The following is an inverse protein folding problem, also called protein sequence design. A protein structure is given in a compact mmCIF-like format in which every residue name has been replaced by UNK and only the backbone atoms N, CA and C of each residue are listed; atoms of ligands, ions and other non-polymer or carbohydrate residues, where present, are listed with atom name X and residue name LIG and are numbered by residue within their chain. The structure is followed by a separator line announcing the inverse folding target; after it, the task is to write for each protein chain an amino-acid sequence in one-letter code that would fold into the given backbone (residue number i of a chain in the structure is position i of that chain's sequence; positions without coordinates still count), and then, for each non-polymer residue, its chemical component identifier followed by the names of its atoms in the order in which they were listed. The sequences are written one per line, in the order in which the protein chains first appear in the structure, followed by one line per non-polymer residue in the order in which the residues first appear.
data_IF_295683970045
#
_entry.id   IF_295683970045
#
_cell.length_a   1.000
_cell.length_b   1.000
_cell.length_c   1.000
_cell.angle_alpha   90.00
_cell.angle_beta   90.00
_cell.angle_gamma   90.00
#
_symmetry.space_group_name_H-M   'P 1'
#
loop_
_entity.id
_entity.type
_entity.pdbx_description
1 polymer ?
#
# COMPACT_ATOMS: atom_id res chain seq x y z
N UNK A 1 -8.01 -7.53 4.20
CA UNK A 1 -7.22 -7.16 2.82
C UNK A 1 -8.19 -6.99 1.93
N UNK A 2 -8.10 -6.09 0.94
CA UNK A 2 -8.45 -5.75 -0.14
C UNK A 2 -7.95 -6.00 -1.71
N UNK A 3 -8.87 -6.62 -2.15
CA UNK A 3 -8.66 -6.85 -3.84
C UNK A 3 -9.36 -6.70 -4.84
N UNK A 4 -8.35 -6.70 -5.80
CA UNK A 4 -8.91 -5.83 -6.99
C UNK A 4 -10.14 -6.92 -7.78
N UNK A 5 -11.70 -6.18 -7.97
CA UNK A 5 -12.46 -6.93 -8.74
C UNK A 5 -12.67 -7.35 -10.21
N UNK A 6 -11.54 -6.17 -10.98
CA UNK A 6 -11.45 -6.22 -12.39
C UNK A 6 -10.55 -7.46 -12.22
N UNK A 7 -9.66 -7.70 -11.72
CA UNK A 7 -9.19 -9.39 -12.05
C UNK A 7 -10.07 -10.64 -11.55
N UNK A 8 -11.06 -9.93 -10.57
CA UNK A 8 -12.16 -11.10 -10.45
C UNK A 8 -12.61 -11.67 -11.41
N UNK A 9 -12.68 -13.14 -11.50
CA UNK A 9 -13.39 -13.80 -12.42
C UNK A 9 -13.31 -13.68 -13.91
N UNK A 10 -12.16 -12.59 -14.03
CA UNK A 10 -11.76 -12.16 -15.81
C UNK A 10 -10.16 -12.88 -15.47
N UNK A 11 -9.33 -13.17 -14.63
CA UNK A 11 -8.30 -13.71 -14.63
C UNK A 11 -8.00 -15.54 -13.77
N UNK A 12 -9.23 -15.70 -13.50
CA UNK A 12 -9.49 -17.22 -13.24
C UNK A 12 -8.74 -17.08 -11.59
N UNK A 13 -8.92 -16.08 -10.96
CA UNK A 13 -8.48 -16.45 -9.71
C UNK A 13 -9.96 -17.29 -8.91
N UNK A 14 -9.72 -18.42 -8.09
CA UNK A 14 -10.86 -18.96 -7.66
C UNK A 14 -10.90 -18.84 -6.56
N UNK A 15 -12.37 -18.56 -6.33
CA UNK A 15 -12.91 -17.81 -5.13
C UNK A 15 -12.55 -19.40 -3.80
N UNK A 16 -12.02 -19.93 -3.67
CA UNK A 16 -11.18 -20.94 -3.09
C UNK A 16 -10.13 -20.90 -2.23
N UNK A 17 -9.29 -20.08 -3.03
CA UNK A 17 -7.83 -19.50 -2.80
C UNK A 17 -8.24 -18.37 -1.70
N UNK A 18 -9.16 -18.26 -1.80
CA UNK A 18 -9.85 -16.88 -0.55
C UNK A 18 -9.85 -18.02 0.80
N UNK A 19 -10.15 -18.69 0.76
CA UNK A 19 -10.29 -19.67 1.81
C UNK A 19 -8.99 -20.33 2.74
N UNK A 20 -8.13 -20.52 1.68
CA UNK A 20 -6.65 -20.33 2.69
C UNK A 20 -6.12 -19.24 3.52
N UNK A 21 -6.24 -17.77 3.09
CA UNK A 21 -5.85 -17.24 4.45
C UNK A 21 -7.08 -17.30 4.98
N UNK A 22 -8.02 -17.45 5.30
CA UNK A 22 -9.33 -17.44 6.03
C UNK A 22 -9.04 -18.41 6.86
N UNK A 23 -8.69 -19.71 7.16
CA UNK A 23 -8.02 -20.92 7.80
C UNK A 23 -6.99 -20.06 8.34
N UNK A 24 -6.12 -20.03 7.71
CA UNK A 24 -5.02 -19.53 9.13
C UNK A 24 -5.48 -18.28 9.67
N UNK A 25 -6.21 -17.58 9.49
CA UNK A 25 -6.60 -16.46 10.18
C UNK A 25 -8.65 -15.94 10.15
N UNK A 26 -8.99 -17.03 10.84
CA UNK A 26 -10.80 -16.87 10.64
C UNK A 26 -11.64 -15.17 11.03
N UNK A 27 -10.17 -14.34 11.74
CA UNK A 27 -10.61 -12.99 11.77
C UNK A 27 -9.93 -12.18 10.63
N UNK A 28 -9.79 -12.84 9.74
CA UNK A 28 -9.33 -11.93 8.22
C UNK A 28 -10.64 -11.26 7.45
N UNK A 29 -10.85 -10.33 7.31
CA UNK A 29 -11.98 -9.45 6.58
C UNK A 29 -11.21 -9.58 5.10
N UNK A 30 -11.65 -9.65 4.18
CA UNK A 30 -11.55 -9.74 2.66
C UNK A 30 -12.65 -9.14 1.78
N UNK A 31 -12.32 -8.08 1.32
CA UNK A 31 -13.54 -7.08 0.15
C UNK A 31 -13.01 -6.91 -0.89
N UNK A 32 -13.72 -6.25 -2.14
CA UNK A 32 -13.60 -6.36 -3.39
C UNK A 32 -13.31 -4.91 -3.41
N UNK A 33 -12.36 -4.43 -3.94
CA UNK A 33 -11.88 -3.12 -4.61
C UNK A 33 -12.06 -2.65 -6.30
N UNK A 34 -13.39 -1.95 -5.83
CA UNK A 34 -13.76 -1.15 -7.52
C UNK A 34 -13.18 0.03 -7.74
N UNK A 35 -13.05 0.13 -9.34
CA UNK A 35 -12.85 1.84 -9.49
C UNK A 35 -14.03 2.14 -10.15
N UNK A 36 -13.73 3.04 -9.33
CA UNK A 36 -15.38 4.42 -9.53
C UNK A 36 -15.54 4.60 -11.19
N UNK A 37 -16.77 4.61 -11.89
CA UNK A 37 -17.07 4.43 -12.93
C UNK A 37 -16.94 3.09 -13.75
N UNK A 38 -16.08 1.97 -13.38
CA UNK A 38 -16.49 0.81 -14.31
C UNK A 38 -17.14 -0.11 -14.00
N UNK A 39 -17.76 -0.23 -14.84
CA UNK A 39 -19.43 -1.82 -14.96
C UNK A 39 -18.79 -2.87 -13.92
N UNK A 40 -18.65 -2.80 -12.33
CA UNK A 40 -18.20 -4.13 -12.11
C UNK A 40 -19.52 -4.24 -10.89
N UNK A 41 -19.91 -5.29 -10.43
CA UNK A 41 -21.16 -5.47 -9.81
C UNK A 41 -20.52 -5.45 -8.52
N UNK A 42 -21.32 -4.30 -7.88
CA UNK A 42 -21.37 -3.89 -6.14
C UNK A 42 -22.15 -4.80 -5.47
N UNK A 43 -23.64 -5.45 -6.18
CA UNK A 43 -24.30 -5.76 -5.31
C UNK A 43 -24.16 -6.56 -4.20
N UNK A 44 -25.05 -7.22 -2.99
CA UNK A 44 -24.88 -7.66 -1.68
C UNK A 44 -24.66 -9.11 -2.16
N UNK A 45 -25.62 -9.41 -3.04
CA UNK A 45 -25.20 -10.74 -3.94
C UNK A 45 -23.90 -11.43 -4.97
N UNK A 46 -23.62 -10.58 -5.65
CA UNK A 46 -22.41 -10.40 -5.75
C UNK A 46 -20.99 -10.92 -4.67
N UNK A 47 -21.09 -9.70 -3.61
CA UNK A 47 -20.54 -9.82 -2.74
C UNK A 47 -20.61 -11.46 -1.85
N UNK A 48 -21.65 -11.37 -1.51
CA UNK A 48 -22.24 -12.87 -0.89
C UNK A 48 -21.76 -14.03 -1.51
N UNK A 49 -21.92 -14.20 -2.90
CA UNK A 49 -21.55 -14.99 -3.58
C UNK A 49 -20.14 -15.87 -3.45
N UNK A 50 -19.48 -14.67 -3.68
CA UNK A 50 -17.87 -14.71 -3.38
C UNK A 50 -17.23 -14.42 -2.19
N UNK A 51 -17.92 -14.50 -0.91
CA UNK A 51 -17.65 -14.42 0.38
C UNK A 51 -17.13 -13.38 0.88
N UNK A 52 -17.23 -12.15 0.47
CA UNK A 52 -16.53 -10.76 0.67
C UNK A 52 -17.21 -10.41 1.69
N UNK A 53 -16.42 -9.99 2.80
CA UNK A 53 -16.59 -8.88 3.87
C UNK A 53 -17.30 -7.41 3.71
N UNK A 54 -17.28 -7.18 2.18
CA UNK A 54 -17.32 -5.69 1.82
C UNK A 54 -16.66 -5.28 0.54
N UNK A 55 -17.13 -3.78 0.34
CA UNK A 55 -16.52 -3.18 -1.08
C UNK A 55 -15.69 -2.42 -0.72
N UNK A 56 -14.51 -2.15 -1.16
CA UNK A 56 -13.78 -1.36 -1.60
C UNK A 56 -13.76 -0.27 -2.54
N UNK A 57 -14.21 1.25 -2.53
CA UNK A 57 -14.04 1.86 -3.70
C UNK A 57 -13.10 2.86 -3.60
N UNK A 58 -12.10 2.44 -4.87
CA UNK A 58 -10.91 2.80 -4.97
C UNK A 58 -11.37 4.26 -6.32
N UNK A 59 -11.28 5.48 -5.85
CA UNK A 59 -11.54 6.34 -6.69
C UNK A 59 -10.18 7.41 -6.84
N UNK A 60 -10.08 7.99 -8.22
CA UNK A 60 -9.02 7.88 -8.57
C UNK A 60 -9.29 9.90 -8.91
N UNK A 61 -10.26 10.30 -8.30
CA UNK A 61 -10.98 11.60 -8.56
C UNK A 61 -10.78 12.69 -10.26
N UNK A 62 -10.45 11.78 -11.28
CA UNK A 62 -10.39 12.30 -12.54
C UNK A 62 -11.40 11.94 -12.91
N UNK A 63 -12.63 11.61 -12.11
CA UNK A 63 -13.96 11.32 -13.24
C UNK A 63 -14.75 12.31 -12.69
N UNK A 64 -15.23 12.90 -13.53
CA UNK A 64 -16.85 13.40 -13.87
C UNK A 64 -17.78 13.01 -13.17
N UNK A 65 -17.97 12.06 -13.28
CA UNK A 65 -18.38 11.22 -12.32
C UNK A 65 -18.16 11.52 -10.70
N UNK A 66 -18.54 12.44 -10.04
CA UNK A 66 -18.15 12.40 -8.61
C UNK A 66 -19.33 11.68 -8.10
N UNK A 67 -19.03 10.67 -7.45
CA UNK A 67 -20.35 9.76 -6.29
C UNK A 67 -21.17 11.00 -5.63
N UNK A 68 -22.33 10.81 -6.01
CA UNK A 68 -23.64 11.33 -5.14
C UNK A 68 -23.71 10.40 -3.56
N UNK A 69 -24.04 11.61 -2.42
CA UNK A 69 -24.62 11.27 -1.55
C UNK A 69 -25.70 9.69 -1.42
N UNK A 70 -26.76 10.05 -2.42
CA UNK A 70 -27.71 8.88 -2.31
C UNK A 70 -27.12 7.43 -2.43
N UNK A 71 -26.04 7.95 -3.33
CA UNK A 71 -25.79 6.06 -3.97
C UNK A 71 -24.83 5.64 -3.06
N UNK A 72 -23.91 6.72 -2.14
CA UNK A 72 -23.21 6.04 -0.59
C UNK A 72 -23.87 5.43 0.39
N UNK A 73 -24.84 6.65 0.68
CA UNK A 73 -26.36 6.24 1.45
C UNK A 73 -27.33 4.61 1.36
N UNK A 74 -27.27 4.32 0.03
CA UNK A 74 -28.18 3.36 -0.77
C UNK A 74 -27.30 2.34 -0.28
N UNK A 75 -25.73 2.28 -0.27
CA UNK A 75 -24.61 1.18 -0.43
C UNK A 75 -24.60 1.01 0.75
N UNK A 76 -24.40 1.80 2.39
CA UNK A 76 -24.40 1.46 3.35
C UNK A 76 -25.64 1.05 4.18
N UNK A 77 -26.94 1.12 3.62
CA UNK A 77 -28.38 0.49 4.26
C UNK A 77 -27.97 -0.91 3.66
N UNK A 78 -27.71 -1.37 2.19
CA UNK A 78 -27.88 -2.44 1.75
C UNK A 78 -26.66 -3.42 2.57
N UNK A 79 -25.79 -2.57 2.71
CA UNK A 79 -24.41 -3.51 3.57
C UNK A 79 -24.85 -3.62 5.05
N UNK A 80 -25.16 -2.78 5.53
CA UNK A 80 -25.46 -2.74 7.14
C UNK A 80 -26.03 -4.27 7.49
N UNK A 81 -27.21 -3.87 6.72
CA UNK A 81 -28.13 -5.07 6.74
C UNK A 81 -27.88 -5.83 6.73
N UNK A 82 -26.50 -6.21 5.97
CA UNK A 82 -26.02 -7.72 5.86
C UNK A 82 -24.36 -7.86 6.23
N UNK A 83 -24.25 -7.18 7.14
CA UNK A 83 -22.94 -7.35 7.59
C UNK A 83 -22.07 -6.63 6.79
N UNK A 84 -22.05 -6.31 5.53
CA UNK A 84 -20.78 -5.97 4.84
C UNK A 84 -20.29 -4.44 5.19
N UNK A 85 -19.09 -4.70 4.87
CA UNK A 85 -18.33 -3.51 5.07
C UNK A 85 -18.40 -2.30 3.85
N UNK A 86 -18.41 -0.90 4.23
CA UNK A 86 -17.96 -0.25 2.79
C UNK A 86 -17.09 0.81 2.97
N UNK A 87 -15.72 0.63 2.52
CA UNK A 87 -14.63 1.30 2.33
C UNK A 87 -14.35 2.48 1.39
N UNK A 88 -13.30 3.58 1.30
CA UNK A 88 -13.06 3.99 0.16
C UNK A 88 -11.51 4.17 -0.43
N UNK A 89 -10.40 3.88 -0.97
CA UNK A 89 -9.73 4.75 -1.29
C UNK A 89 -9.18 5.52 -2.24
N UNK A 90 -8.75 6.58 -2.00
CA UNK A 90 -8.58 7.87 -2.18
C UNK A 90 -6.87 8.26 -2.40
N UNK A 91 -6.49 8.67 -3.69
CA UNK A 91 -5.69 9.95 -3.89
C UNK A 91 -5.54 11.39 -3.58
N UNK A 92 -4.84 11.63 -3.49
CA UNK A 92 -5.10 13.05 -2.76
C UNK A 92 -4.36 14.46 -3.49
N UNK A 93 -4.84 14.62 -4.35
CA UNK A 93 -4.00 15.55 -5.03
C UNK A 93 -5.53 17.04 -4.32
N UNK A 94 -4.69 18.13 -3.98
CA UNK A 94 -5.19 19.28 -2.70
C UNK A 94 -6.41 19.99 -3.51
N UNK A 95 -7.30 19.06 -4.07
CA UNK A 95 -9.03 19.65 -4.19
C UNK A 95 -10.10 19.41 -3.48
N UNK A 96 -10.37 20.66 -2.96
CA UNK A 96 -11.66 21.01 -1.87
C UNK A 96 -12.84 20.71 -2.54
N UNK A 97 -13.31 20.04 -3.56
CA UNK A 97 -14.43 19.23 -3.78
C UNK A 97 -14.16 17.83 -2.96
N UNK A 98 -13.12 17.45 -3.66
CA UNK A 98 -13.05 15.66 -2.92
C UNK A 98 -12.81 15.72 -1.13
N UNK A 99 -12.49 16.63 -0.77
CA UNK A 99 -12.55 17.12 0.96
C UNK A 99 -14.30 17.22 1.47
N UNK A 100 -14.95 18.30 0.63
CA UNK A 100 -16.53 18.22 0.81
C UNK A 100 -17.39 17.20 0.29
N UNK A 101 -16.63 16.09 -0.63
CA UNK A 101 -17.36 15.27 -0.92
C UNK A 101 -17.39 14.18 -0.16
N UNK A 102 -15.89 14.18 0.84
CA UNK A 102 -15.90 12.89 1.96
C UNK A 102 -16.67 13.21 3.43
N UNK A 103 -16.43 14.49 3.68
CA UNK A 103 -17.29 15.51 4.79
C UNK A 103 -19.01 15.06 4.59
N UNK A 104 -19.56 14.59 3.34
CA UNK A 104 -20.31 14.39 3.49
C UNK A 104 -20.52 12.55 3.44
N UNK A 105 -19.78 12.15 2.50
CA UNK A 105 -19.84 10.42 2.79
C UNK A 105 -19.09 9.54 4.19
N UNK A 106 -18.31 10.20 5.39
CA UNK A 106 -17.81 9.66 5.53
C UNK A 106 -18.61 8.94 7.11
N UNK A 107 -19.80 9.26 7.06
CA UNK A 107 -21.06 8.89 7.83
C UNK A 107 -21.33 7.39 7.20
N UNK A 108 -21.58 7.17 5.96
CA UNK A 108 -22.13 6.15 5.17
C UNK A 108 -20.70 4.76 4.98
N UNK A 109 -19.17 5.50 5.53
CA UNK A 109 -18.39 4.61 4.83
C UNK A 109 -17.45 4.21 6.93
N UNK A 110 -17.12 3.05 6.56
CA UNK A 110 -16.43 2.69 7.63
C UNK A 110 -15.64 2.75 7.93
N UNK A 111 -14.42 3.07 6.75
CA UNK A 111 -12.82 4.28 6.87
C UNK A 111 -12.57 3.82 5.61
N UNK A 112 -11.44 5.51 5.86
CA UNK A 112 -10.59 5.92 4.44
C UNK A 112 -9.78 4.99 4.26
N UNK A 113 -9.11 4.94 2.93
CA UNK A 113 -7.86 4.75 3.00
C UNK A 113 -7.03 5.29 2.32
N UNK A 114 -6.07 6.78 3.07
CA UNK A 114 -5.97 7.70 2.10
C UNK A 114 -4.22 7.32 1.63
N UNK A 115 -4.36 7.41 0.51
CA UNK A 115 -3.36 6.94 -0.82
C UNK A 115 -2.25 7.94 -0.51
N UNK A 116 -1.24 7.78 0.65
CA UNK A 116 -0.05 9.08 0.91
C UNK A 116 1.40 8.90 0.59
N UNK A 117 1.08 8.58 -1.09
CA UNK A 117 2.40 8.65 -1.78
C UNK A 117 2.12 8.97 -3.01
N UNK A 118 2.95 8.60 -3.77
CA UNK A 118 2.77 8.95 -5.01
C UNK A 118 3.20 10.37 -5.20
N UNK A 119 3.34 11.28 -4.11
CA UNK A 119 2.79 12.91 -4.13
C UNK A 119 4.17 13.36 -4.57
N UNK A 120 5.07 13.10 -5.06
CA UNK A 120 5.88 14.29 -6.23
C UNK A 120 5.71 13.94 -7.65
N UNK A 121 5.13 12.40 -7.60
CA UNK A 121 4.93 12.02 -8.80
C UNK A 121 3.08 12.63 -9.67
N UNK A 122 2.56 12.90 -8.65
CA UNK A 122 1.22 13.66 -8.50
C UNK A 122 1.20 15.42 -8.67
N UNK A 123 2.58 15.99 -9.13
CA UNK A 123 2.87 16.79 -9.65
C UNK A 123 3.60 17.14 -10.86
N UNK A 124 2.79 17.81 -11.93
CA UNK A 124 3.21 17.64 -13.22
C UNK A 124 5.01 18.27 -13.32
N UNK A 125 5.59 18.16 -12.80
CA UNK A 125 7.08 18.86 -12.56
C UNK A 125 8.10 17.41 -12.65
N UNK A 126 7.80 16.56 -13.69
CA UNK A 126 8.32 15.34 -13.76
C UNK A 126 9.67 15.30 -13.68
N UNK A 127 10.31 16.60 -13.63
CA UNK A 127 11.83 16.34 -13.90
C UNK A 127 12.49 16.94 -12.38
N UNK A 128 11.79 16.75 -11.57
CA UNK A 128 12.79 16.69 -10.40
C UNK A 128 12.47 14.91 -9.52
N UNK A 129 13.50 14.62 -8.86
CA UNK A 129 13.47 13.49 -8.04
C UNK A 129 13.82 13.98 -6.67
N UNK A 130 13.02 13.25 -5.90
CA UNK A 130 12.90 13.16 -4.06
C UNK A 130 11.91 11.93 -3.55
N UNK A 131 11.58 12.07 -1.83
CA UNK A 131 11.01 10.63 -1.55
C UNK A 131 9.61 11.15 -1.95
N UNK A 132 9.26 9.79 -2.20
CA UNK A 132 7.71 9.55 -3.48
C UNK A 132 6.79 9.85 -1.95
N UNK A 133 7.05 9.77 -0.86
CA UNK A 133 6.27 9.78 0.11
C UNK A 133 6.76 10.56 1.81
N UNK A 134 6.70 11.13 1.82
CA UNK A 134 8.13 11.58 2.84
C UNK A 134 7.34 11.76 4.53
N UNK A 135 7.66 11.45 5.04
CA UNK A 135 6.84 11.88 6.51
C UNK A 135 6.31 13.25 6.82
N UNK A 136 7.43 13.75 6.90
CA UNK A 136 8.15 15.44 7.14
C UNK A 136 8.78 15.90 5.49
N UNK A 137 8.10 17.35 4.89
CA UNK A 137 9.07 17.69 4.04
C UNK A 137 8.91 19.29 4.34
N UNK A 138 9.90 20.11 3.98
CA UNK A 138 9.83 21.49 4.31
C UNK A 138 9.73 21.91 2.74
N UNK A 139 9.46 20.82 1.56
CA UNK A 139 9.70 21.06 0.10
C UNK A 139 9.00 20.80 -0.77
N UNK A 140 8.32 19.31 0.01
CA UNK A 140 7.77 18.87 -0.86
C UNK A 140 6.45 18.65 -0.40
N UNK A 141 5.19 18.10 -1.05
CA UNK A 141 4.13 17.00 -0.39
C UNK A 141 4.53 15.70 0.42
N UNK A 142 3.99 16.36 1.59
CA UNK A 142 4.42 14.93 2.73
C UNK A 142 3.11 14.63 3.23
N UNK A 143 3.29 13.49 4.33
CA UNK A 143 2.30 12.30 4.89
C UNK A 143 1.68 13.49 5.45
N UNK A 144 2.50 14.03 6.77
CA UNK A 144 1.93 14.94 7.66
C UNK A 144 1.09 16.01 7.42
N UNK A 145 1.49 16.65 6.49
CA UNK A 145 0.40 18.07 5.73
C UNK A 145 -0.72 17.32 5.47
N UNK A 146 -0.74 16.05 4.68
CA UNK A 146 -1.98 15.46 3.87
C UNK A 146 -2.88 14.86 4.91
N UNK A 147 -2.29 14.00 6.07
CA UNK A 147 -3.25 13.56 7.10
C UNK A 147 -4.07 14.60 7.92
N UNK A 148 -2.95 15.85 8.18
CA UNK A 148 -3.31 17.21 8.81
C UNK A 148 -4.59 17.82 8.23
N UNK A 149 -4.50 18.22 6.76
CA UNK A 149 -5.96 19.09 5.95
C UNK A 149 -6.70 17.69 6.19
N UNK A 150 -6.69 16.16 6.02
CA UNK A 150 -8.00 16.03 6.01
C UNK A 150 -8.36 15.85 7.76
N UNK A 151 -7.65 15.99 8.89
CA UNK A 151 -8.24 16.15 10.59
C UNK A 151 -8.65 17.56 10.47
N UNK A 152 -8.39 18.89 9.08
CA UNK A 152 -9.20 20.06 9.46
C UNK A 152 -10.77 19.89 9.30
N UNK A 153 -10.91 18.97 8.10
CA UNK A 153 -12.40 18.81 7.74
C UNK A 153 -13.16 17.64 8.10
N UNK A 154 -13.15 17.68 9.21
CA UNK A 154 -13.62 16.91 10.31
C UNK A 154 -13.75 15.53 10.39
N UNK A 155 -12.92 14.92 9.18
CA UNK A 155 -12.99 13.25 9.23
C UNK A 155 -12.10 12.74 10.31
N UNK A 156 -12.84 11.71 11.25
CA UNK A 156 -12.38 11.15 12.33
C UNK A 156 -11.35 10.09 12.20
N UNK A 157 -10.29 10.86 13.11
CA UNK A 157 -9.28 9.64 13.09
C UNK A 157 -9.28 8.66 13.19
N UNK A 158 -10.34 7.69 13.88
CA UNK A 158 -10.41 6.79 13.74
C UNK A 158 -10.63 5.72 12.83
N UNK A 159 -11.47 6.82 11.54
CA UNK A 159 -11.80 6.27 10.29
C UNK A 159 -11.07 6.05 8.80
N UNK A 160 -9.83 6.68 9.67
CA UNK A 160 -8.77 6.95 8.03
C UNK A 160 -7.28 6.15 8.83
N UNK A 161 -7.72 5.21 7.47
CA UNK A 161 -5.96 4.38 7.69
C UNK A 161 -5.19 5.48 6.34
N UNK A 162 -3.97 5.40 7.27
CA UNK A 162 -2.27 5.66 6.30
C UNK A 162 -2.34 4.51 5.18
N UNK A 163 -2.19 5.16 3.86
CA UNK A 163 -1.50 4.66 3.22
C UNK A 163 0.09 4.57 3.28
N UNK A 164 0.53 3.03 3.04
CA UNK A 164 2.29 3.36 2.96
C UNK A 164 2.32 2.44 2.03
N UNK A 165 3.23 3.04 0.91
CA UNK A 165 3.53 2.20 -0.08
C UNK A 165 5.24 1.20 -0.12
N UNK A 166 5.37 0.12 -0.65
CA UNK A 166 6.06 -1.04 -0.18
C UNK A 166 7.33 -0.77 -1.59
N UNK A 167 7.24 0.59 -2.31
CA UNK A 167 7.68 0.60 -3.60
C UNK A 167 9.23 1.70 -3.35
N UNK A 168 9.54 2.34 -4.21
CA UNK A 168 10.24 3.33 -4.66
C UNK A 168 9.78 4.39 -5.86
N UNK A 169 9.85 5.32 -5.69
CA UNK A 169 9.83 6.21 -7.01
C UNK A 169 11.24 5.91 -7.43
N UNK A 170 11.24 5.58 -8.93
CA UNK A 170 12.62 5.83 -9.11
C UNK A 170 12.64 6.48 -10.45
N UNK A 171 14.17 7.30 -10.89
CA UNK A 171 14.32 8.91 -11.67
C UNK A 171 15.60 7.82 -11.77
N UNK A 172 16.13 8.69 -13.40
CA UNK A 172 17.40 8.61 -14.21
C UNK A 172 17.84 9.51 -13.79
N UNK A 173 19.19 9.62 -13.63
CA UNK A 173 19.74 11.03 -13.49
C UNK A 173 21.16 11.30 -14.35
N UNK A 174 21.63 11.90 -15.20
CA UNK A 174 23.42 12.55 -15.36
C UNK A 174 24.35 11.83 -13.88
N UNK A 175 25.43 11.05 -14.01
CA UNK A 175 26.40 10.39 -13.21
C UNK A 175 27.16 11.59 -12.69
N UNK A 176 27.35 12.49 -13.23
CA UNK A 176 27.96 13.89 -12.42
C UNK A 176 27.06 14.57 -11.69
N UNK A 177 25.52 14.46 -11.65
CA UNK A 177 24.87 15.12 -10.55
C UNK A 177 24.77 15.23 -9.11
N UNK A 178 24.63 16.09 -8.55
CA UNK A 178 24.23 15.70 -6.81
C UNK A 178 23.82 14.73 -6.26
N UNK A 179 23.40 14.57 -5.42
CA UNK A 179 22.35 12.99 -5.33
C UNK A 179 21.58 13.27 -4.10
N UNK A 180 22.01 14.49 -3.57
CA UNK A 180 20.74 14.93 -2.28
C UNK A 180 20.29 15.57 -3.22
N UNK A 181 18.44 14.89 -2.83
CA UNK A 181 16.85 15.39 -2.80
C UNK A 181 16.75 17.08 -2.63
N UNK A 182 15.91 17.61 -3.07
CA UNK A 182 15.37 17.41 -4.84
C UNK A 182 16.53 17.67 -5.66
N UNK A 183 16.44 16.87 -6.76
CA UNK A 183 17.45 17.06 -7.69
C UNK A 183 16.78 16.50 -8.83
N UNK A 184 17.58 17.49 -10.07
CA UNK A 184 16.93 17.28 -11.62
C UNK A 184 17.09 16.15 -12.30
N UNK A 185 16.33 15.46 -12.86
CA UNK A 185 16.14 13.94 -13.58
C UNK A 185 15.50 14.13 -14.19
N UNK A 186 14.74 12.96 -14.92
CA UNK A 186 14.17 12.32 -16.17
C UNK A 186 13.34 10.46 -15.28
N UNK A 187 12.57 10.88 -15.66
CA UNK A 187 12.00 9.09 -15.29
C UNK A 187 12.56 8.01 -15.15
N UNK A 188 12.86 7.16 -14.13
CA UNK A 188 13.39 5.81 -14.15
C UNK A 188 12.72 5.00 -15.34
N UNK A 189 13.49 3.74 -15.56
CA UNK A 189 12.99 3.03 -16.43
C UNK A 189 11.72 2.19 -16.01
N UNK A 190 11.27 1.61 -17.21
CA UNK A 190 9.58 0.86 -16.84
C UNK A 190 10.41 -0.54 -16.15
N UNK A 191 8.81 -0.86 -14.96
CA UNK A 191 9.75 -1.95 -14.56
C UNK A 191 8.29 -3.15 -14.59
N UNK A 192 9.56 -4.33 -15.19
CA UNK A 192 8.29 -5.13 -15.25
C UNK A 192 7.37 -6.16 -14.37
N UNK A 193 8.14 -5.96 -13.12
CA UNK A 193 7.11 -6.55 -11.89
C UNK A 193 6.37 -5.59 -11.77
N UNK A 194 5.89 -4.01 -11.38
CA UNK A 194 4.97 -3.57 -11.49
C UNK A 194 4.01 -2.73 -12.72
N UNK A 195 4.79 -2.82 -13.86
CA UNK A 195 3.87 -2.56 -15.09
C UNK A 195 4.02 -1.00 -14.68
N UNK A 196 4.96 -0.24 -14.09
CA UNK A 196 4.96 0.93 -14.04
C UNK A 196 6.49 1.52 -14.98
N UNK A 197 6.47 2.97 -15.33
CA UNK A 197 7.43 3.69 -15.77
C UNK A 197 7.78 4.49 -14.19
N UNK A 198 9.00 4.48 -13.70
CA UNK A 198 9.72 5.45 -12.51
C UNK A 198 9.17 4.76 -11.57
N UNK A 199 9.22 3.48 -11.27
CA UNK A 199 8.31 2.75 -9.92
C UNK A 199 9.27 1.34 -9.69
N UNK A 200 9.75 1.45 -8.40
CA UNK A 200 10.78 -0.39 -8.45
C UNK A 200 10.04 -0.72 -6.88
N UNK A 201 9.90 -1.95 -7.42
CA UNK A 201 9.41 -2.83 -5.70
C UNK A 201 10.30 -2.62 -5.15
N UNK A 202 10.30 -2.97 -3.92
CA UNK A 202 10.84 -2.88 -2.53
C UNK A 202 12.11 -4.23 -2.64
N UNK A 203 11.48 -5.40 -3.14
CA UNK A 203 12.45 -6.46 -2.85
C UNK A 203 13.23 -6.50 -4.25
N UNK A 204 13.43 -5.18 -4.82
CA UNK A 204 14.17 -5.16 -6.51
C UNK A 204 14.99 -3.90 -5.48
N UNK A 205 15.04 -3.22 -4.37
CA UNK A 205 15.62 -2.01 -4.28
C UNK A 205 16.94 -2.82 -3.47
N UNK A 206 16.21 -4.03 -1.99
CA UNK A 206 16.66 -4.55 -0.99
C UNK A 206 18.06 -5.22 -1.64
N UNK A 207 17.11 -5.68 -3.03
CA UNK A 207 18.27 -7.00 -3.62
C UNK A 207 19.40 -6.01 -4.17
N UNK A 208 19.19 -4.98 -4.96
CA UNK A 208 20.43 -4.47 -5.59
C UNK A 208 21.23 -3.43 -4.63
N UNK A 209 20.73 -3.22 -3.59
CA UNK A 209 21.67 -2.50 -2.38
C UNK A 209 22.16 -3.74 -1.66
N UNK A 210 21.94 -4.82 -2.01
CA UNK A 210 22.56 -6.11 -1.32
C UNK A 210 24.06 -6.61 -2.36
N UNK A 211 23.27 -6.50 -3.78
CA UNK A 211 24.01 -7.67 -4.80
C UNK A 211 24.56 -6.42 -5.86
N UNK A 212 23.73 -5.61 -6.14
CA UNK A 212 24.42 -4.56 -7.13
C UNK A 212 24.83 -3.47 -6.96
N UNK A 213 25.72 -3.03 -5.85
CA UNK A 213 26.53 -2.35 -5.62
C UNK A 213 26.01 -1.17 -5.14
N UNK A 214 24.39 -1.19 -5.32
CA UNK A 214 23.65 0.57 -5.18
C UNK A 214 23.99 1.00 -3.79
N UNK A 215 24.60 2.28 -3.63
CA UNK A 215 24.75 2.81 -2.36
C UNK A 215 23.32 3.37 -1.56
N UNK A 216 23.13 3.23 0.11
CA UNK A 216 21.82 4.07 0.38
C UNK A 216 22.68 5.42 0.93
N UNK A 217 21.99 6.51 1.16
CA UNK A 217 21.61 7.75 1.85
C UNK A 217 20.32 8.06 2.55
N UNK A 218 20.77 9.11 3.42
CA UNK A 218 19.49 9.76 4.62
C UNK A 218 18.79 8.64 5.09
N UNK A 219 19.75 7.69 5.51
CA UNK A 219 19.34 6.48 6.50
C UNK A 219 18.80 7.38 7.76
N UNK A 220 19.45 7.99 8.40
CA UNK A 220 19.30 9.60 9.69
C UNK A 220 18.49 10.63 9.12
N UNK A 221 17.51 10.75 8.26
CA UNK A 221 16.92 11.58 7.86
C UNK A 221 15.48 11.21 7.97
N UNK A 222 14.95 10.98 9.95
CA UNK A 222 13.88 10.76 10.19
C UNK A 222 12.68 11.75 9.41
N UNK A 223 12.60 13.04 8.76
CA UNK A 223 11.90 13.62 8.03
C UNK A 223 11.41 13.04 6.82
N UNK A 224 12.55 12.91 5.51
CA UNK A 224 12.02 12.45 4.16
C UNK A 224 12.24 11.02 4.44
N UNK A 225 13.01 10.57 4.68
CA UNK A 225 13.14 9.11 4.35
C UNK A 225 14.52 8.77 3.43
N UNK A 226 14.71 7.20 3.24
CA UNK A 226 16.44 7.26 2.97
C UNK A 226 15.84 6.89 1.21
N UNK A 227 17.10 7.34 0.55
CA UNK A 227 17.05 6.85 -0.82
C UNK A 227 18.72 6.58 -1.60
N UNK A 228 17.93 5.26 -2.31
CA UNK A 228 19.47 4.37 -2.60
C UNK A 228 20.09 5.10 -4.70
N UNK A 229 21.02 4.90 -4.75
CA UNK A 229 21.59 5.12 -6.32
C UNK A 229 22.36 4.39 -6.15
N UNK A 230 21.80 3.98 -7.34
CA UNK A 230 22.89 2.77 -8.36
C UNK A 230 24.19 2.94 -8.75
N UNK A 231 25.23 2.13 -9.24
CA UNK A 231 26.52 2.14 -9.79
C UNK A 231 26.14 2.51 -11.31
N UNK A 232 27.60 3.80 -11.53
CA UNK A 232 27.09 4.40 -13.06
C UNK A 232 26.98 3.21 -13.86
N UNK A 233 26.06 3.63 -15.39
CA UNK A 233 25.80 2.66 -16.64
C UNK A 233 25.83 3.83 -17.94
N UNK A 234 26.62 4.15 -18.48
CA UNK A 234 26.38 4.53 -19.52
C UNK A 234 26.36 6.09 -18.97
N UNK A 235 27.00 6.77 -18.64
CA UNK A 235 26.89 8.27 -18.17
C UNK A 235 26.01 8.40 -16.88
N UNK A 236 24.90 7.64 -17.13
CA UNK A 236 23.84 8.04 -15.97
C UNK A 236 23.81 7.19 -14.67
N UNK A 237 23.11 6.96 -13.85
CA UNK A 237 22.50 6.69 -12.43
C UNK A 237 21.41 6.35 -12.44
N UNK A 238 20.82 5.21 -12.00
CA UNK A 238 19.12 5.40 -11.20
C UNK A 238 18.95 5.93 -10.00
N UNK A 239 18.33 6.84 -9.22
CA UNK A 239 17.93 7.40 -8.02
C UNK A 239 17.08 6.94 -7.76
N UNK A 240 16.19 6.39 -6.72
CA UNK A 240 15.30 5.72 -5.97
C UNK A 240 15.29 6.34 -4.48
N UNK A 241 14.09 7.07 -4.41
CA UNK A 241 13.47 7.54 -3.24
C UNK A 241 12.49 6.08 -2.88
N UNK A 242 12.59 5.76 -0.89
CA UNK A 242 11.78 4.27 -0.70
C UNK A 242 11.71 4.60 0.99
N UNK A 243 10.79 3.90 0.75
CA UNK A 243 10.52 3.66 2.34
C UNK A 243 11.08 2.18 3.12
N UNK A 244 12.20 2.82 3.98
CA UNK A 244 12.65 1.25 4.79
C UNK A 244 11.74 0.46 5.85
N UNK A 245 12.65 -0.13 6.31
CA UNK A 245 12.08 -0.83 7.73
C UNK A 245 11.67 0.38 8.80
N UNK A 246 12.60 1.37 9.28
CA UNK A 246 12.57 2.36 9.74
C UNK A 246 11.62 3.64 9.51
N UNK A 247 11.69 4.10 8.26
CA UNK A 247 10.69 4.88 7.88
C UNK A 247 9.22 4.11 8.03
N UNK A 248 8.98 3.08 7.55
CA UNK A 248 7.57 2.34 7.55
C UNK A 248 7.08 2.51 9.46
N UNK A 249 8.31 1.43 10.24
CA UNK A 249 8.18 2.17 11.70
C UNK A 249 7.90 3.32 12.29
N UNK A 250 8.34 4.34 11.73
CA UNK A 250 8.23 6.30 11.96
C UNK A 250 6.84 6.50 11.61
N UNK A 251 6.47 5.62 10.01
CA UNK A 251 4.97 6.14 9.77
C UNK A 251 3.94 5.49 10.74
N UNK A 252 4.26 4.00 10.93
CA UNK A 252 3.21 3.81 11.96
C UNK A 252 3.26 4.21 13.49
N UNK A 253 4.01 4.33 13.95
CA UNK A 253 3.96 5.24 15.56
C UNK A 253 3.08 6.27 15.41
N UNK A 254 3.82 7.31 14.03
CA UNK A 254 3.05 8.39 13.76
C UNK A 254 1.31 8.36 13.58
N UNK A 255 1.14 7.04 12.70
CA UNK A 255 -0.56 6.85 12.63
C UNK A 255 -1.16 6.75 13.87
N UNK A 256 -0.56 5.78 14.51
CA UNK A 256 -1.18 4.88 16.15
C UNK A 256 -1.21 6.12 16.75
N UNK A 257 0.27 6.77 17.33
CA UNK A 257 0.60 7.31 18.16
C UNK A 257 0.23 9.09 18.77
N UNK A 258 1.08 9.49 17.50
CA UNK A 258 1.01 11.10 16.98
C UNK A 258 -0.16 11.51 16.79
N UNK A 259 -1.16 10.61 15.49
CA UNK A 259 -2.58 11.74 15.20
C UNK A 259 -4.13 10.46 15.62
N UNK A 260 -3.75 9.24 16.41
CA UNK A 260 -4.84 8.61 16.36
C UNK A 260 -5.85 7.39 15.35
N UNK A 261 -4.64 7.49 14.35
CA UNK A 261 -5.54 7.15 13.12
C UNK A 261 -5.90 5.91 13.35
N UNK A 262 -7.40 5.13 12.66
CA UNK A 262 -7.80 3.63 12.80
C UNK A 262 -6.99 2.83 12.44
N UNK A 263 -6.05 3.32 11.66
CA UNK A 263 -4.69 1.83 11.03
C UNK A 263 -4.28 2.63 9.49
N UNK A 264 -3.63 1.17 9.15
CA UNK A 264 -2.84 1.65 8.13
C UNK A 264 -3.00 0.66 6.84
N UNK A 265 -2.90 0.86 5.76
CA UNK A 265 -3.03 0.43 4.19
C UNK A 265 -1.96 0.26 3.49
N UNK A 266 -1.67 -0.86 3.08
CA UNK A 266 -0.09 -1.30 2.48
C UNK A 266 -0.51 -0.99 0.87
N UNK A 267 0.51 -0.57 -0.02
CA UNK A 267 0.14 -0.93 -1.24
C UNK A 267 1.59 -0.85 -2.08
N UNK A 268 1.61 -2.31 -2.06
CA UNK A 268 0.67 -3.41 -1.73
C UNK A 268 1.98 -4.57 -1.53
N UNK A 269 1.21 -5.73 -0.88
CA UNK A 269 1.91 -6.99 -0.47
C UNK A 269 2.18 -8.11 -1.39
N UNK A 270 2.73 -7.42 -3.18
CA UNK A 270 3.55 -8.08 -4.03
C UNK A 270 4.67 -7.52 -4.08
N UNK A 271 4.64 -6.07 -3.49
CA UNK A 271 5.94 -5.20 -3.93
C UNK A 271 7.01 -5.35 -3.20
N UNK A 272 6.23 -5.43 -1.64
CA UNK A 272 7.00 -6.04 -0.22
C UNK A 272 8.29 -7.31 -0.37
N UNK A 273 9.10 -7.88 0.47
CA UNK A 273 10.02 -8.66 -0.10
C UNK A 273 9.17 -9.94 0.77
N UNK A 274 8.52 -10.58 -0.38
CA UNK A 274 6.80 -12.05 0.09
C UNK A 274 7.61 -12.69 -0.04
N UNK A 275 9.22 -13.12 -0.33
CA UNK A 275 10.24 -14.24 -0.83
C UNK A 275 11.22 -14.17 -0.31
N UNK A 276 11.83 -13.50 1.25
CA UNK A 276 12.73 -13.46 2.04
C UNK A 276 13.49 -13.65 1.23
N UNK A 277 13.71 -12.25 -0.18
CA UNK A 277 15.05 -12.75 -1.51
C UNK A 277 16.23 -11.68 -0.48
N UNK A 278 15.76 -10.32 0.26
CA UNK A 278 16.59 -9.72 1.28
C UNK A 278 17.21 -10.51 2.22
N UNK A 279 16.83 -11.91 2.37
CA UNK A 279 17.53 -12.41 3.67
C UNK A 279 16.74 -11.37 5.14
N UNK A 280 15.88 -11.02 5.12
CA UNK A 280 16.01 -10.13 6.16
C UNK A 280 14.85 -10.61 7.08
N UNK A 281 13.81 -11.57 6.41
CA UNK A 281 12.82 -11.84 6.64
C UNK A 281 11.72 -11.99 5.72
N UNK A 282 10.45 -12.71 4.96
CA UNK A 282 9.28 -12.44 4.71
C UNK A 282 8.63 -11.16 4.60
N UNK A 283 7.86 -10.21 3.46
CA UNK A 283 7.29 -9.16 4.41
C UNK A 283 7.96 -8.16 5.01
N UNK A 284 9.24 -7.46 5.00
CA UNK A 284 10.10 -6.82 5.84
C UNK A 284 9.14 -5.69 6.63
N UNK A 285 8.23 -4.92 5.17
CA UNK A 285 8.16 -3.57 5.88
C UNK A 285 6.80 -4.01 6.36
N UNK A 286 6.23 -5.26 5.87
CA UNK A 286 4.50 -5.27 6.34
C UNK A 286 4.57 -5.57 7.62
N UNK A 287 5.77 -6.83 8.18
CA UNK A 287 5.89 -7.28 9.36
C UNK A 287 6.66 -6.43 10.70
N UNK A 288 7.29 -4.71 9.68
CA UNK A 288 7.63 -4.09 10.93
C UNK A 288 6.37 -3.35 11.03
N UNK A 289 5.40 -2.68 10.28
CA UNK A 289 3.61 -1.74 10.77
C UNK A 289 3.13 -2.72 11.63
N UNK A 290 3.22 -4.17 10.84
CA UNK A 290 2.42 -5.09 12.23
C UNK A 290 2.97 -5.36 13.86
N UNK A 291 4.63 -4.92 14.06
CA UNK A 291 4.66 -4.78 15.02
C UNK A 291 4.50 -3.71 15.92
N UNK A 292 4.48 -2.26 15.26
CA UNK A 292 4.62 -1.44 16.08
C UNK A 292 3.43 -0.97 15.91
N UNK A 293 2.06 -1.25 15.23
CA UNK A 293 1.20 -1.69 15.66
C UNK A 293 0.61 -2.61 16.84
N UNK A 294 1.64 -3.40 17.48
CA UNK A 294 1.20 -4.27 18.19
C UNK A 294 0.28 -5.78 17.79
N UNK A 295 0.21 -5.49 16.66
CA UNK A 295 -0.88 -7.51 15.95
C UNK A 295 0.10 -7.98 15.80
N UNK A 296 -0.59 -9.30 17.09
CA UNK A 296 -0.11 -10.87 17.13
C UNK A 296 0.31 -11.16 16.37
N UNK A 297 1.42 -11.29 16.11
CA UNK A 297 2.29 -12.47 15.41
C UNK A 297 1.11 -13.97 15.00
N UNK A 298 1.01 -14.90 14.30
CA UNK A 298 0.20 -15.99 14.30
C UNK A 298 1.28 -16.37 14.53
N UNK A 299 1.53 -17.99 15.52
CA UNK A 299 2.75 -18.77 15.79
C UNK A 299 3.16 -19.27 14.05
N UNK A 300 5.16 -19.08 14.30
CA UNK A 300 5.34 -19.83 13.25
C UNK A 300 6.05 -20.78 13.74
N UNK A 301 5.43 -21.50 12.18
CA UNK A 301 5.01 -22.73 12.35
C UNK A 301 4.63 -23.33 10.78
N UNK A 302 5.21 -24.82 10.81
CA UNK A 302 5.25 -25.69 9.28
C UNK A 302 3.58 -26.57 9.41
N UNK A 303 3.93 -27.56 8.09
CA UNK A 303 4.41 -28.19 7.88
C UNK A 303 4.74 -28.40 6.15
N UNK A 304 5.95 -29.03 6.16
CA UNK A 304 6.40 -29.52 4.68
C UNK A 304 5.68 -30.45 4.67
N UNK A 305 5.57 -30.47 2.60
CA UNK A 305 4.19 -31.44 2.28
C UNK A 305 5.27 -32.20 1.08
N UNK A 306 5.78 -33.08 0.89
CA UNK A 306 6.41 -33.16 -0.29
C UNK A 306 5.39 -34.05 -1.19
N UNK A 307 5.23 -33.00 -2.19
CA UNK A 307 4.02 -33.58 -3.22
C UNK A 307 5.39 -33.63 -4.73
N UNK A 308 4.98 -34.49 -5.37
CA UNK A 308 5.52 -35.47 -6.07
C UNK A 308 5.74 -34.54 -7.61
N UNK A 309 6.69 -34.14 -8.67
CA UNK A 309 6.92 -34.06 -9.40
C UNK A 309 5.79 -33.63 -10.24
N UNK A 310 5.13 -32.61 -10.30
CA UNK A 310 4.43 -31.57 -11.26
C UNK A 310 3.79 -29.99 -10.59
N UNK A 311 3.92 -29.44 -11.06
CA UNK A 311 3.46 -28.09 -10.76
C UNK A 311 4.45 -27.52 -9.52
N UNK A 312 4.33 -25.86 -9.92
CA UNK A 312 5.41 -25.49 -8.91
C UNK A 312 4.34 -24.75 -7.90
N UNK A 313 5.28 -25.00 -6.57
CA UNK A 313 4.32 -24.45 -5.79
C UNK A 313 5.82 -24.58 -4.23
N UNK A 314 6.01 -23.46 -2.73
CA UNK A 314 6.75 -23.33 -2.11
C UNK A 314 5.72 -23.23 -0.63
N UNK A 315 6.70 -23.87 0.48
CA UNK A 315 6.52 -24.00 2.01
C UNK A 315 7.20 -23.70 3.24
N UNK A 316 6.56 -24.13 4.38
CA UNK A 316 7.56 -23.53 5.47
C UNK A 316 7.58 -24.71 6.78
N UNK A 317 8.06 -24.08 7.82
CA UNK A 317 9.07 -24.39 9.06
C UNK A 317 8.15 -24.34 10.52
N UNK A 318 8.41 -24.80 11.56
CA UNK A 318 8.41 -26.13 12.45
C UNK A 318 7.08 -25.93 12.90
N UNK A 319 6.89 -26.93 13.59
CA UNK A 319 5.50 -27.62 14.98
C UNK A 319 6.34 -28.58 16.38
N UNK A 320 5.89 -27.95 17.34
CA UNK A 320 6.18 -29.28 18.81
C UNK A 320 5.12 -28.40 19.63
N UNK A 321 4.24 -29.66 20.07
CA UNK A 321 4.38 -30.36 21.22
C UNK A 321 4.84 -29.64 22.47
N UNK A 322 3.86 -30.15 24.10
CA UNK A 322 2.47 -31.12 24.02
C UNK A 322 1.41 -30.29 24.26
N UNK A 323 0.30 -30.78 25.30
CA UNK A 323 -0.12 -31.63 26.29
C UNK A 323 -1.25 -32.30 26.01
N UNK A 324 -1.26 -33.35 26.98
CA UNK A 324 -2.87 -33.82 27.50
C UNK A 324 -3.87 -32.94 28.46
N UNK A 325 -4.98 -32.31 28.38
CA UNK A 325 -6.25 -33.80 28.18
C UNK A 325 -7.71 -33.48 27.27
#
# INVERSE_FOLDING_TARGET
MIINSDSYGSTGIPHDKLLGPRVKNPKLKIMASVNMGKKVNMTVDYLKKYRFDGLDIYWNMSSSDVPNTPFFSHLRNAFQENGLLLSLAVYTETNAEVIYFLEIIVQHIDFVSVLAYDLIRSTEQFWQADHPAPLYSTRSRNVDSLIHYFLEHDMPADKINLGIPTYGGSWTIPASSKLEPPLSATWGPFNKHTGRVGQIPYFEICANIRSSGWQVFGEDDNTTGPYAVSPEQMGNKIWVGYDDVDTVTRKSDYARNIRGLGGITVWDLSQDDFRNSCGMGAYQLTAAISRTLGIPRAPSSAFSVRLGLSTIMFLAVAWGLFYRL
#
